data_IF_872720415895
#
_entry.id   IF_872720415895
#
_cell.length_a   1.000
_cell.length_b   1.000
_cell.length_c   1.000
_cell.angle_alpha   90.00
_cell.angle_beta   90.00
_cell.angle_gamma   90.00
#
_symmetry.space_group_name_H-M   'P 1'
#
loop_
_entity.id
_entity.type
_entity.pdbx_description
1 polymer ?
#
# COMPACT_ATOMS: atom_id res chain seq x y z
N UNK A 1 -13.47 -23.34 -10.73
CA UNK A 1 -12.09 -22.49 -11.83
C UNK A 1 -12.04 -21.37 -11.97
N UNK A 2 -11.20 -20.61 -11.06
CA UNK A 2 -11.05 -19.30 -11.77
C UNK A 2 -9.92 -19.49 -12.48
N UNK A 3 -10.27 -18.53 -13.66
CA UNK A 3 -9.75 -18.39 -14.66
C UNK A 3 -8.23 -16.46 -14.37
N UNK A 4 -7.78 -17.51 -13.94
CA UNK A 4 -6.26 -16.63 -13.69
C UNK A 4 -5.73 -16.11 -15.06
N UNK A 5 -6.55 -14.63 -15.60
CA UNK A 5 -5.85 -13.83 -16.29
C UNK A 5 -4.37 -13.75 -16.78
N UNK A 6 -4.40 -13.66 -17.60
CA UNK A 6 -2.56 -13.44 -18.35
C UNK A 6 -2.44 -12.27 -17.54
N UNK A 7 -0.65 -12.00 -17.57
CA UNK A 7 -0.57 -11.21 -16.73
C UNK A 7 -0.73 -9.56 -17.97
N UNK A 8 -0.19 -9.92 -19.18
CA UNK A 8 -0.29 -8.96 -20.25
C UNK A 8 -1.41 -8.62 -20.51
N UNK A 9 -2.63 -9.26 -20.07
CA UNK A 9 -3.83 -8.78 -20.39
C UNK A 9 -4.96 -7.95 -19.42
N UNK A 10 -4.33 -8.07 -18.43
CA UNK A 10 -4.58 -7.28 -17.39
C UNK A 10 -4.11 -6.03 -17.29
N UNK A 11 -3.15 -6.07 -17.98
CA UNK A 11 -1.91 -5.08 -18.31
C UNK A 11 -2.76 -3.86 -19.33
N UNK A 12 -2.78 -4.79 -19.95
CA UNK A 12 -4.06 -4.28 -21.17
C UNK A 12 -5.23 -3.89 -20.82
N UNK A 13 -5.77 -4.76 -20.26
CA UNK A 13 -7.39 -3.99 -19.95
C UNK A 13 -7.35 -2.99 -18.90
N UNK A 14 -5.88 -2.68 -17.94
CA UNK A 14 -5.68 -1.66 -17.37
C UNK A 14 -5.34 0.08 -18.38
N UNK A 15 -4.60 -0.13 -19.04
CA UNK A 15 -4.05 0.56 -20.13
C UNK A 15 -5.66 0.89 -21.00
N UNK A 16 -5.76 0.36 -21.42
CA UNK A 16 -7.48 0.37 -22.22
C UNK A 16 -8.16 0.92 -21.16
N UNK A 17 -7.94 1.55 -20.23
CA UNK A 17 -9.23 2.22 -18.73
C UNK A 17 -8.62 3.51 -19.28
N UNK A 18 -8.70 4.43 -19.99
CA UNK A 18 -9.44 5.66 -20.56
C UNK A 18 -8.93 6.72 -19.21
N UNK A 19 -9.31 6.32 -18.13
CA UNK A 19 -9.20 6.67 -16.34
C UNK A 19 -7.92 6.40 -15.81
N UNK A 20 -6.80 6.15 -16.27
CA UNK A 20 -5.42 6.24 -15.79
C UNK A 20 -5.09 7.38 -14.55
N UNK A 21 -5.45 8.52 -14.99
CA UNK A 21 -5.68 9.38 -13.65
C UNK A 21 -6.20 8.96 -12.69
N UNK A 22 -7.34 8.31 -12.63
CA UNK A 22 -8.34 8.42 -11.20
C UNK A 22 -7.55 6.80 -10.89
N UNK A 23 -7.20 6.18 -11.16
CA UNK A 23 -6.39 4.68 -10.53
C UNK A 23 -5.77 4.98 -9.65
N UNK A 24 -5.33 4.69 -7.92
CA UNK A 24 -4.09 4.21 -7.52
C UNK A 24 -3.80 2.70 -6.95
N UNK A 25 -2.94 2.60 -6.94
CA UNK A 25 -2.69 1.08 -6.44
C UNK A 25 -2.55 1.06 -4.96
N UNK A 26 -2.26 0.22 -4.12
CA UNK A 26 -2.19 -0.20 -2.93
C UNK A 26 -1.38 -1.41 -2.47
N UNK A 27 -0.58 -1.56 -1.80
CA UNK A 27 0.02 -2.54 -1.44
C UNK A 27 0.66 -2.57 0.20
N UNK A 28 0.91 -3.82 0.50
CA UNK A 28 1.19 -4.35 2.03
C UNK A 28 2.96 -4.24 1.70
N UNK A 29 3.81 -3.62 2.08
CA UNK A 29 4.91 -4.07 2.26
C UNK A 29 5.56 -5.12 3.28
N UNK A 30 4.91 -5.43 4.06
CA UNK A 30 4.91 -6.35 4.90
C UNK A 30 3.74 -7.55 4.73
N UNK A 31 3.98 -8.95 5.23
CA UNK A 31 2.92 -9.58 4.96
C UNK A 31 1.64 -9.30 5.05
N UNK A 32 0.83 -9.65 4.40
CA UNK A 32 -0.75 -9.43 4.15
C UNK A 32 -1.59 -9.40 5.20
N UNK A 33 -2.60 -9.33 5.73
CA UNK A 33 -3.83 -9.88 6.19
C UNK A 33 -4.35 -10.66 5.06
N UNK A 34 -5.63 -11.51 5.61
CA UNK A 34 -6.13 -12.40 4.86
C UNK A 34 -7.38 -11.46 4.29
N UNK A 35 -7.40 -11.71 2.82
CA UNK A 35 -8.26 -10.72 1.95
C UNK A 35 -9.89 -10.58 3.01
N UNK A 36 -10.42 -10.91 3.29
CA UNK A 36 -11.79 -10.96 3.91
C UNK A 36 -11.31 -9.31 4.74
N UNK A 37 -10.68 -9.66 5.51
CA UNK A 37 -10.32 -8.44 6.75
C UNK A 37 -9.76 -7.12 5.77
N UNK A 38 -8.63 -7.22 4.98
CA UNK A 38 -8.35 -6.29 4.31
C UNK A 38 -9.88 -5.34 3.69
N UNK A 39 -10.88 -6.43 2.94
CA UNK A 39 -11.83 -5.64 2.12
C UNK A 39 -12.64 -5.13 3.06
N UNK A 40 -13.18 -5.39 4.23
CA UNK A 40 -14.03 -4.74 5.27
C UNK A 40 -13.74 -4.00 5.27
N UNK A 41 -11.95 -3.75 6.44
CA UNK A 41 -11.70 -2.48 6.92
C UNK A 41 -11.54 -1.56 5.27
N UNK A 42 -11.39 -1.90 4.40
CA UNK A 42 -11.20 -1.03 3.33
C UNK A 42 -13.01 -0.26 2.68
N UNK A 43 -13.73 -1.32 2.87
CA UNK A 43 -15.39 -0.94 2.42
C UNK A 43 -15.86 0.32 4.06
N UNK A 44 -15.32 -0.06 5.39
CA UNK A 44 -15.59 0.83 6.56
C UNK A 44 -14.71 1.94 6.28
N UNK A 45 -13.17 2.10 6.04
CA UNK A 45 -13.05 3.00 5.27
C UNK A 45 -13.18 4.49 4.34
N UNK A 46 -13.67 3.85 3.01
CA UNK A 46 -14.00 4.07 2.15
C UNK A 46 -15.30 4.80 2.38
N UNK A 47 -16.39 3.93 3.00
CA UNK A 47 -17.83 4.46 3.39
C UNK A 47 -18.86 5.59 2.75
N UNK A 48 -17.96 6.16 2.42
CA UNK A 48 -18.22 7.45 1.98
C UNK A 48 -18.00 7.73 0.65
N UNK A 49 -16.64 7.09 -0.21
CA UNK A 49 -16.45 7.32 -1.41
C UNK A 49 -16.63 6.19 -2.36
N UNK A 50 -16.60 6.54 -3.33
CA UNK A 50 -17.59 5.75 -4.29
C UNK A 50 -16.06 4.59 -5.58
N UNK A 51 -15.25 4.02 -4.24
CA UNK A 51 -14.20 3.27 -4.85
C UNK A 51 -14.66 1.79 -4.98
N UNK A 52 -13.62 1.85 -6.48
CA UNK A 52 -13.89 -0.21 -6.68
C UNK A 52 -12.57 -0.57 -6.28
N UNK A 53 -12.95 -1.18 -5.66
CA UNK A 53 -11.63 -2.14 -5.21
C UNK A 53 -11.64 -3.54 -5.46
N UNK A 54 -10.81 -3.40 -6.71
CA UNK A 54 -10.38 -4.65 -7.37
C UNK A 54 -9.05 -5.31 -6.72
N UNK A 55 -8.76 -6.49 -6.31
CA UNK A 55 -7.40 -6.99 -5.93
C UNK A 55 -7.00 -8.10 -7.23
N UNK A 56 -5.79 -8.14 -7.18
CA UNK A 56 -4.76 -8.79 -8.26
C UNK A 56 -4.14 -10.17 -7.58
N UNK A 57 -4.27 -11.21 -7.69
CA UNK A 57 -3.73 -12.46 -7.64
C UNK A 57 -1.98 -12.61 -8.33
N UNK A 58 -2.20 -11.55 -9.36
CA UNK A 58 -0.75 -11.35 -10.15
C UNK A 58 0.29 -10.72 -9.55
N UNK A 59 -0.07 -9.76 -9.31
CA UNK A 59 0.72 -8.28 -8.72
C UNK A 59 0.47 -7.90 -7.39
N UNK A 60 -0.55 -8.79 -6.04
CA UNK A 60 -0.98 -8.84 -5.09
C UNK A 60 -0.87 -7.37 -4.45
N UNK A 61 -1.40 -6.35 -5.44
CA UNK A 61 -1.79 -4.65 -5.46
C UNK A 61 -3.34 -4.80 -5.56
N UNK A 62 -4.16 -4.19 -4.77
CA UNK A 62 -5.03 -3.55 -4.76
C UNK A 62 -5.49 -2.21 -5.83
N UNK A 63 -6.53 -2.69 -6.41
CA UNK A 63 -6.75 -1.81 -7.21
C UNK A 63 -7.72 -0.47 -6.58
N UNK A 64 -7.95 0.79 -6.56
CA UNK A 64 -8.54 1.43 -6.31
C UNK A 64 -9.37 2.56 -7.31
N UNK A 65 -10.35 2.65 -8.22
CA UNK A 65 -11.05 3.62 -8.68
C UNK A 65 -11.61 4.64 -8.17
N UNK A 66 -11.17 5.41 -8.30
CA UNK A 66 -12.24 6.68 -7.49
C UNK A 66 -12.84 7.58 -8.46
N UNK A 67 -14.21 8.17 -8.56
CA UNK A 67 -14.93 8.34 -8.82
C UNK A 67 -14.85 9.80 -8.96
N UNK A 68 -14.38 10.49 -7.77
CA UNK A 68 -14.21 11.83 -7.91
C UNK A 68 -12.45 12.11 -7.56
N UNK A 69 -11.69 13.12 -7.93
CA UNK A 69 -10.30 13.50 -7.69
C UNK A 69 -10.01 14.08 -6.36
N UNK A 70 -11.20 14.76 -5.70
CA UNK A 70 -10.83 15.31 -4.34
C UNK A 70 -10.76 14.23 -3.44
N UNK A 71 -11.74 13.08 -3.12
CA UNK A 71 -11.32 11.98 -2.96
C UNK A 71 -10.33 11.03 -2.84
N UNK A 72 -9.84 10.67 -4.26
CA UNK A 72 -8.37 10.24 -4.55
C UNK A 72 -7.16 11.21 -3.75
N UNK A 73 -7.17 12.51 -3.73
CA UNK A 73 -5.99 13.72 -3.41
C UNK A 73 -5.94 13.38 -1.75
N UNK A 74 -6.92 13.00 -1.01
CA UNK A 74 -7.51 13.19 0.33
C UNK A 74 -6.41 11.73 0.39
N UNK A 75 -6.77 10.55 -0.27
CA UNK A 75 -6.63 9.50 0.25
C UNK A 75 -5.01 9.62 -0.10
N UNK A 76 -4.35 10.17 -1.44
CA UNK A 76 -3.03 10.17 -1.51
C UNK A 76 -1.91 11.26 -0.89
N UNK A 77 -2.81 12.51 0.00
CA UNK A 77 -1.83 12.89 1.10
C UNK A 77 -2.00 11.91 1.98
N UNK A 78 -2.88 11.40 2.30
CA UNK A 78 -2.93 10.22 3.26
C UNK A 78 -2.45 8.73 3.02
N UNK A 79 -1.17 8.66 2.45
CA UNK A 79 -0.99 7.57 1.30
C UNK A 79 -0.37 6.63 2.41
N UNK A 80 -0.37 6.62 3.54
CA UNK A 80 0.11 5.35 4.52
C UNK A 80 -1.16 5.33 5.65
N UNK A 81 -1.76 4.04 5.33
CA UNK A 81 -2.99 3.70 6.32
C UNK A 81 -2.79 1.90 6.85
N UNK A 82 -2.91 2.29 8.43
CA UNK A 82 -2.78 1.52 9.21
C UNK A 82 -4.25 0.13 9.14
N UNK A 83 -3.63 -0.83 8.58
CA UNK A 83 -5.45 -2.33 8.43
C UNK A 83 -4.66 -3.76 9.25
N UNK A 84 -5.51 -3.74 10.58
CA UNK A 84 -5.67 -4.85 10.99
C UNK A 84 -4.06 -4.62 11.87
N UNK A 85 -3.16 -3.38 11.68
CA UNK A 85 -2.11 -3.51 12.49
C UNK A 85 -0.87 -2.94 11.70
N UNK A 86 -1.36 -3.80 9.89
CA UNK A 86 -0.41 -3.54 9.24
C UNK A 86 -0.10 -2.18 8.23
N UNK A 87 0.92 -1.73 7.94
CA UNK A 87 0.90 -0.37 6.80
C UNK A 87 0.61 -1.31 5.67
N UNK A 88 -0.39 -0.49 4.99
CA UNK A 88 -1.37 -0.38 3.80
C UNK A 88 -0.79 0.92 2.98
N UNK A 89 0.20 1.06 1.97
CA UNK A 89 1.25 2.10 1.74
C UNK A 89 -0.10 2.53 -0.42
N UNK A 90 -0.74 3.19 0.05
CA UNK A 90 -1.59 3.99 -1.29
C UNK A 90 -0.72 5.07 -2.02
N UNK A 91 -0.66 4.77 -3.55
CA UNK A 91 0.04 5.47 -4.70
C UNK A 91 -1.01 6.13 -5.63
N UNK A 92 -0.57 7.25 -6.42
CA UNK A 92 -0.83 6.92 -7.80
C UNK A 92 -0.62 5.64 -8.40
N UNK A 93 -1.02 5.08 -9.23
CA UNK A 93 -0.85 3.61 -10.16
C UNK A 93 -0.30 4.22 -10.83
N UNK A 94 0.95 3.67 -11.42
CA UNK A 94 2.07 3.46 -12.54
C UNK A 94 2.18 2.29 -12.84
N UNK A 95 2.83 2.28 -13.98
CA UNK A 95 3.17 1.30 -14.59
C UNK A 95 4.54 0.24 -13.15
N UNK A 96 4.92 1.49 -13.08
CA UNK A 96 6.32 0.89 -12.10
C UNK A 96 5.92 0.56 -10.71
N UNK A 97 4.47 0.48 -10.07
CA UNK A 97 4.18 0.51 -9.05
C UNK A 97 4.41 -1.00 -8.27
N UNK A 98 4.68 -2.09 -9.13
CA UNK A 98 5.22 -3.23 -9.11
C UNK A 98 6.68 -3.25 -8.63
N UNK A 99 7.84 -2.43 -9.44
CA UNK A 99 8.95 -2.50 -8.86
C UNK A 99 8.98 -1.76 -8.01
N UNK A 100 8.18 -0.57 -7.61
CA UNK A 100 8.17 -0.31 -6.18
C UNK A 100 8.32 -1.28 -5.26
N UNK A 101 7.13 -1.84 -5.07
CA UNK A 101 6.83 -2.67 -4.21
C UNK A 101 7.57 -3.61 -3.76
N UNK A 102 8.57 -4.06 -4.65
CA UNK A 102 9.82 -5.03 -4.48
C UNK A 102 10.94 -4.24 -3.79
N UNK A 103 10.51 -2.73 -3.72
CA UNK A 103 11.78 -2.12 -3.55
C UNK A 103 11.95 -1.50 -2.03
N UNK A 104 10.51 -1.47 -1.71
CA UNK A 104 10.23 -1.06 0.09
C UNK A 104 10.11 -2.83 0.59
N UNK A 105 10.94 -3.34 1.21
CA UNK A 105 11.46 -3.93 1.64
C UNK A 105 11.57 -3.63 3.38
N UNK A 106 11.59 -2.42 4.00
CA UNK A 106 11.45 -2.30 5.01
C UNK A 106 11.19 -0.44 4.76
N UNK A 107 10.46 0.17 6.18
CA UNK A 107 10.17 1.10 5.92
C UNK A 107 10.72 1.67 6.96
N UNK A 108 11.56 3.08 6.45
CA UNK A 108 12.55 3.55 7.27
C UNK A 108 11.78 4.53 8.22
N UNK A 109 11.97 4.06 9.42
CA UNK A 109 11.39 5.22 10.53
C UNK A 109 12.79 5.99 11.75
N UNK A 110 12.04 6.93 11.29
CA UNK A 110 13.19 8.53 12.29
C UNK A 110 12.96 8.43 13.71
N UNK A 111 13.66 7.95 14.44
CA UNK A 111 13.63 8.32 16.25
C UNK A 111 14.40 8.82 16.76
N UNK A 112 13.64 10.03 17.52
CA UNK A 112 14.72 10.73 18.21
C UNK A 112 14.68 9.73 19.63
N UNK A 113 16.13 9.73 19.65
CA UNK A 113 16.75 8.91 21.25
C UNK A 113 17.08 10.06 21.92
N UNK A 114 16.38 10.41 23.40
CA UNK A 114 17.11 10.89 23.99
C UNK A 114 17.48 10.46 25.31
N UNK A 115 18.77 11.10 25.96
CA UNK A 115 19.20 11.03 27.00
C UNK A 115 19.95 9.29 27.03
N UNK A 116 20.10 8.88 25.64
CA UNK A 116 21.36 7.73 25.81
C UNK A 116 22.45 7.91 26.27
N UNK A 117 23.02 6.89 27.42
CA UNK A 117 24.13 7.09 28.12
C UNK A 117 25.03 7.15 26.75
N UNK A 118 26.29 7.98 26.87
CA UNK A 118 27.17 8.06 25.86
C UNK A 118 27.88 6.38 25.87
N UNK A 119 28.15 5.54 26.75
CA UNK A 119 28.67 4.39 26.41
C UNK A 119 27.79 3.23 25.20
N UNK A 120 26.16 3.67 25.15
CA UNK A 120 25.38 3.13 24.36
C UNK A 120 25.23 3.57 22.65
N UNK A 121 26.46 4.34 22.48
CA UNK A 121 26.11 5.09 21.19
C UNK A 121 27.59 4.35 20.58
N UNK A 122 27.36 2.71 20.61
CA UNK A 122 27.52 2.21 19.54
C UNK A 122 26.28 0.97 18.85
N UNK A 123 27.01 0.74 17.84
CA UNK A 123 25.49 -0.50 17.11
C UNK A 123 25.31 -1.66 17.73
N UNK A 124 25.83 -2.18 18.69
CA UNK A 124 25.39 -3.30 19.89
C UNK A 124 24.27 -2.44 20.98
N UNK A 125 25.14 -1.14 21.45
CA UNK A 125 24.17 -0.36 22.08
C UNK A 125 22.83 0.27 22.04
N UNK A 126 22.93 0.58 20.78
CA UNK A 126 21.49 1.47 20.07
C UNK A 126 20.70 0.32 19.63
N UNK A 127 21.33 -1.30 19.36
CA UNK A 127 20.44 -2.37 19.21
C UNK A 127 20.17 -2.99 20.19
N UNK A 128 20.74 -2.84 21.19
CA UNK A 128 19.81 -3.39 22.39
C UNK A 128 18.91 -2.28 23.26
N UNK A 129 18.74 -1.12 22.55
CA UNK A 129 17.60 -0.43 23.17
C UNK A 129 17.00 -0.74 21.82
N UNK A 130 16.75 -0.76 20.58
CA UNK A 130 15.86 -0.85 19.49
C UNK A 130 15.44 -1.91 19.22
N UNK A 131 15.82 -3.16 20.36
CA UNK A 131 15.27 -5.28 19.95
C UNK A 131 14.11 -5.10 21.05
#
# INVERSE_FOLDING_TARGET
MIEVLPKYLLIRVMERIECVERLCGGFFPEQRPPYPVVREALKKKNGKQRVITRWSWIFELFYFKFSNEEDKRKVLENSRIYIAGKCFIVTQWTQDIEKRKNTVKAIPIWANLYNVPKELWTREGLGFLAS
#
